data_IF_255859860746
#
_entry.id   IF_255859860746
#
_cell.length_a   1.000
_cell.length_b   1.000
_cell.length_c   1.000
_cell.angle_alpha   90.00
_cell.angle_beta   90.00
_cell.angle_gamma   90.00
#
_symmetry.space_group_name_H-M   'P 1'
#
loop_
_entity.id
_entity.type
_entity.pdbx_description
1 polymer ?
#
# COMPACT_ATOMS: atom_id res chain seq x y z
N UNK A 1 -1.55 9.25 -23.57
CA UNK A 1 -1.99 8.55 -22.26
C UNK A 1 -2.58 9.42 -21.64
N UNK A 2 -4.16 8.83 -21.67
CA UNK A 2 -5.51 10.09 -20.62
C UNK A 2 -5.42 9.07 -19.23
N UNK A 3 -4.96 7.89 -19.26
CA UNK A 3 -4.92 7.82 -17.32
C UNK A 3 -4.27 7.94 -16.41
N UNK A 4 -2.61 9.02 -16.92
CA UNK A 4 -1.68 9.97 -16.56
C UNK A 4 -2.16 10.68 -15.82
N UNK A 5 -3.67 11.60 -16.68
CA UNK A 5 -4.41 12.99 -16.41
C UNK A 5 -4.99 12.36 -15.58
N UNK A 6 -5.30 11.17 -15.11
CA UNK A 6 -6.38 11.01 -13.69
C UNK A 6 -7.95 10.37 -14.44
N UNK A 7 -7.82 9.82 -15.14
CA UNK A 7 -9.13 9.20 -15.93
C UNK A 7 -8.46 7.56 -15.93
N UNK A 8 -8.48 7.32 -14.33
CA UNK A 8 -8.98 5.93 -13.86
C UNK A 8 -9.73 5.35 -12.75
N UNK A 9 -10.00 4.48 -12.55
CA UNK A 9 -10.81 4.28 -11.46
C UNK A 9 -10.63 2.80 -10.69
N UNK A 10 -11.58 2.05 -9.83
CA UNK A 10 -11.30 0.84 -9.58
C UNK A 10 -12.76 0.27 -9.16
N UNK A 11 -12.91 -0.76 -9.98
CA UNK A 11 -14.14 -2.14 -10.10
C UNK A 11 -13.87 -2.97 -9.14
N UNK A 12 -14.44 -3.15 -8.18
CA UNK A 12 -14.80 -4.13 -7.24
C UNK A 12 -16.12 -4.94 -7.40
N UNK A 13 -15.62 -6.57 -7.91
CA UNK A 13 -16.27 -7.61 -8.41
C UNK A 13 -16.61 -8.14 -7.41
N UNK A 14 -18.09 -8.37 -6.54
CA UNK A 14 -18.39 -8.53 -5.73
C UNK A 14 -18.51 -9.99 -6.02
N UNK A 15 -18.37 -11.16 -5.44
CA UNK A 15 -19.20 -12.97 -5.63
C UNK A 15 -20.29 -12.99 -5.43
N UNK A 16 -21.01 -13.18 -6.34
CA UNK A 16 -22.89 -13.37 -6.43
C UNK A 16 -23.23 -13.60 -5.28
N UNK A 17 -24.19 -13.52 -4.51
CA UNK A 17 -24.96 -13.58 -3.16
C UNK A 17 -25.77 -15.13 -3.93
N UNK A 18 -25.24 -15.82 -3.91
CA UNK A 18 -25.91 -16.89 -4.91
C UNK A 18 -25.89 -18.09 -2.77
N UNK A 19 -27.11 -18.63 -2.71
CA UNK A 19 -27.48 -19.47 -1.55
C UNK A 19 -26.83 -20.44 -1.84
N UNK A 20 -25.95 -21.42 -0.58
CA UNK A 20 -25.33 -22.74 -0.70
C UNK A 20 -26.65 -23.28 -1.70
N UNK A 21 -26.04 -24.30 -2.75
CA UNK A 21 -24.94 -25.05 -2.66
C UNK A 21 -24.25 -24.61 -4.31
N UNK A 22 -24.93 -23.25 -4.87
CA UNK A 22 -24.23 -22.92 -5.62
C UNK A 22 -23.34 -21.56 -6.24
N UNK A 23 -23.41 -20.74 -5.00
CA UNK A 23 -22.58 -19.37 -4.57
C UNK A 23 -21.02 -19.70 -3.64
N UNK A 24 -20.06 -19.76 -4.33
CA UNK A 24 -18.67 -19.20 -3.84
C UNK A 24 -18.95 -18.03 -2.72
N UNK A 25 -19.17 -18.94 -1.41
CA UNK A 25 -18.80 -17.72 -0.79
C UNK A 25 -17.69 -17.31 -0.71
N UNK A 26 -17.17 -16.09 -0.27
CA UNK A 26 -15.41 -15.60 0.07
C UNK A 26 -15.22 -16.73 0.82
N UNK A 27 -13.87 -17.23 0.45
CA UNK A 27 -13.27 -18.53 1.18
C UNK A 27 -12.50 -17.63 2.81
N UNK A 28 -12.62 -16.58 2.77
CA UNK A 28 -11.93 -16.11 4.12
C UNK A 28 -13.08 -14.93 4.83
N UNK A 29 -13.44 -15.41 5.89
CA UNK A 29 -13.78 -14.50 7.19
C UNK A 29 -12.69 -13.30 7.61
N UNK A 30 -13.68 -11.70 6.93
CA UNK A 30 -13.51 -10.60 7.06
C UNK A 30 -14.65 -10.03 7.76
N UNK A 31 -14.66 -8.89 9.14
CA UNK A 31 -15.27 -8.01 9.41
C UNK A 31 -15.33 -6.43 8.61
N UNK A 32 -14.66 -5.97 7.27
CA UNK A 32 -15.15 -5.08 6.89
C UNK A 32 -13.69 -5.28 5.45
N UNK A 33 -14.51 -4.28 4.55
CA UNK A 33 -13.86 -4.67 2.97
C UNK A 33 -13.48 -2.77 2.98
N UNK A 34 -12.18 -3.11 2.47
CA UNK A 34 -11.34 -1.14 2.05
C UNK A 34 -10.79 -1.28 0.57
N UNK A 35 -11.00 -0.52 -0.78
CA UNK A 35 -10.26 -0.86 -1.49
C UNK A 35 -8.87 0.68 -1.68
N UNK A 36 -7.99 0.67 -1.98
CA UNK A 36 -6.93 1.65 -2.05
C UNK A 36 -6.50 1.27 -3.48
N UNK A 37 -6.60 2.80 -3.86
CA UNK A 37 -5.75 2.83 -5.45
C UNK A 37 -4.38 3.49 -5.11
N UNK A 38 -3.66 3.40 -5.84
CA UNK A 38 -1.88 4.17 -5.81
C UNK A 38 -1.62 4.82 -7.39
N UNK A 39 -1.63 5.72 -7.11
CA UNK A 39 -1.07 6.41 -8.47
C UNK A 39 0.01 7.46 -8.34
N UNK A 40 0.90 7.58 -9.67
CA UNK A 40 1.77 8.18 -9.83
C UNK A 40 1.61 9.49 -10.14
N UNK A 41 1.72 10.63 -9.77
CA UNK A 41 1.25 12.02 -10.24
C UNK A 41 2.50 13.03 -10.50
N UNK A 42 2.14 13.45 -11.90
CA UNK A 42 3.17 14.33 -12.64
C UNK A 42 1.96 15.46 -12.58
N UNK A 43 3.25 17.02 -12.30
CA UNK A 43 2.01 18.31 -12.57
C UNK A 43 2.84 18.43 -14.02
N UNK A 44 3.81 17.96 -14.76
CA UNK A 44 4.58 18.82 -16.03
C UNK A 44 3.24 18.08 -17.36
N UNK A 45 3.20 18.47 -18.73
CA UNK A 45 2.47 18.41 -19.05
C UNK A 45 3.14 16.86 -19.52
N UNK A 46 2.54 16.19 -20.26
CA UNK A 46 2.20 14.59 -21.12
C UNK A 46 3.83 14.71 -21.41
N UNK A 47 4.24 15.43 -22.39
CA UNK A 47 4.91 15.15 -22.74
C UNK A 47 6.70 14.68 -22.03
N UNK A 48 6.50 15.29 -21.03
CA UNK A 48 8.09 15.50 -20.54
C UNK A 48 7.88 14.25 -19.14
N UNK A 49 7.46 13.07 -19.51
CA UNK A 49 6.92 11.78 -18.29
C UNK A 49 7.88 11.57 -18.14
N UNK A 50 9.74 11.58 -18.78
CA UNK A 50 10.16 10.47 -18.42
C UNK A 50 11.58 11.23 -16.99
N UNK A 51 10.70 11.82 -16.48
CA UNK A 51 10.82 12.38 -14.64
C UNK A 51 10.05 11.46 -13.73
N UNK A 52 10.89 11.44 -12.70
CA UNK A 52 10.11 11.00 -11.53
C UNK A 52 8.75 11.56 -11.34
N UNK A 53 7.81 11.12 -10.80
CA UNK A 53 6.43 11.51 -10.34
C UNK A 53 7.04 12.61 -8.85
N UNK A 54 6.08 13.54 -8.82
CA UNK A 54 6.33 14.57 -7.77
C UNK A 54 5.35 13.95 -6.53
N UNK A 55 4.21 13.32 -6.24
CA UNK A 55 3.88 12.75 -5.43
C UNK A 55 3.40 11.14 -5.93
N UNK A 56 3.55 10.55 -4.77
CA UNK A 56 2.57 9.21 -4.36
C UNK A 56 1.32 9.22 -3.83
N UNK A 57 0.47 8.59 -4.12
CA UNK A 57 -1.32 8.91 -3.63
C UNK A 57 -1.67 7.06 -2.60
N UNK A 58 -1.89 7.31 -2.23
CA UNK A 58 -3.04 6.86 -0.91
C UNK A 58 -4.22 7.68 -1.42
N UNK A 59 -5.40 6.74 -1.33
CA UNK A 59 -6.58 7.51 -1.81
C UNK A 59 -6.69 8.81 -1.73
N UNK A 60 -7.08 10.05 -2.58
CA UNK A 60 -7.26 11.35 -2.11
C UNK A 60 -6.80 12.07 -0.81
N UNK A 61 -5.24 12.28 -0.95
CA UNK A 61 -4.75 13.27 -0.34
C UNK A 61 -3.59 13.85 -1.18
N UNK A 62 -3.56 14.30 -2.16
CA UNK A 62 -2.13 15.12 -2.40
C UNK A 62 -2.27 16.64 -1.69
N UNK A 63 -2.03 16.74 -0.34
CA UNK A 63 -2.16 18.43 0.18
C UNK A 63 -0.80 18.71 -0.42
N UNK A 64 -1.14 20.03 -0.76
CA UNK A 64 0.45 20.88 -0.79
C UNK A 64 1.12 20.74 0.17
N UNK A 65 2.89 20.86 -0.16
CA UNK A 65 3.35 20.22 1.05
C UNK A 65 3.77 21.21 2.42
N UNK A 66 2.75 22.23 1.79
CA UNK A 66 2.61 23.11 2.96
C UNK A 66 1.19 22.51 4.38
N UNK A 67 0.64 22.31 3.83
CA UNK A 67 -0.49 21.36 4.43
C UNK A 67 -0.64 20.14 4.32
N UNK A 68 -0.41 19.03 4.18
CA UNK A 68 -0.79 17.70 4.19
C UNK A 68 -1.35 17.24 5.24
N UNK A 69 -2.67 17.74 4.96
CA UNK A 69 -4.05 16.92 5.84
C UNK A 69 -3.82 15.40 4.77
N UNK A 70 -2.96 14.96 6.07
CA UNK A 70 -3.08 13.07 5.69
C UNK A 70 -4.40 12.67 5.83
N UNK A 71 -4.69 11.64 4.87
CA UNK A 71 -5.88 10.46 5.01
C UNK A 71 -5.60 9.65 6.36
N UNK A 72 -6.62 9.93 6.90
CA UNK A 72 -6.88 9.29 8.51
C UNK A 72 -7.76 8.14 8.29
N UNK A 73 -7.20 7.02 8.58
CA UNK A 73 -7.95 6.06 8.48
C UNK A 73 -8.30 5.37 9.86
N UNK A 74 -9.38 5.06 10.11
CA UNK A 74 -9.99 4.60 11.87
C UNK A 74 -10.10 3.40 11.71
N UNK A 75 -9.60 2.16 12.88
CA UNK A 75 -9.73 0.97 12.09
C UNK A 75 -10.07 0.49 14.19
N UNK A 76 -10.84 -0.84 14.23
CA UNK A 76 -11.33 -1.27 15.59
C UNK A 76 -10.60 -2.06 16.02
N UNK A 77 -9.78 -2.32 17.00
CA UNK A 77 -9.00 -3.09 17.58
C UNK A 77 -9.87 -4.93 17.88
N UNK A 78 -9.12 -5.91 17.27
CA UNK A 78 -9.67 -7.27 17.34
C UNK A 78 -9.98 -7.45 15.83
N UNK A 79 -10.42 -6.59 14.75
CA UNK A 79 -11.28 -6.66 13.63
C UNK A 79 -10.02 -7.10 12.38
N UNK A 80 -10.54 -7.43 11.34
CA UNK A 80 -9.79 -8.20 10.42
C UNK A 80 -10.31 -7.28 9.34
N UNK A 81 -9.18 -6.46 8.59
CA UNK A 81 -9.45 -5.78 7.04
C UNK A 81 -9.12 -6.33 5.92
N UNK A 82 -10.02 -6.25 5.50
CA UNK A 82 -9.25 -6.95 3.66
C UNK A 82 -9.10 -5.40 3.21
N UNK A 83 -8.04 -5.20 2.23
CA UNK A 83 -7.73 -4.53 1.40
C UNK A 83 -7.44 -4.50 0.10
N UNK A 84 -8.33 -4.34 -0.75
CA UNK A 84 -8.25 -4.43 -2.01
C UNK A 84 -7.17 -3.51 -2.52
N UNK A 85 -5.99 -3.38 -3.06
CA UNK A 85 -4.83 -2.53 -3.22
C UNK A 85 -4.69 -2.74 -4.91
N UNK A 86 -5.37 -1.79 -5.91
CA UNK A 86 -4.77 -1.11 -7.17
C UNK A 86 -3.81 -0.14 -7.22
N UNK A 87 -2.74 -0.90 -8.06
CA UNK A 87 -1.66 0.17 -8.75
C UNK A 87 -2.35 0.73 -10.50
N UNK A 88 -2.76 1.88 -10.43
CA UNK A 88 -2.76 2.63 -11.56
C UNK A 88 -1.53 3.28 -11.80
N UNK A 89 -0.35 3.02 -11.65
CA UNK A 89 0.91 3.82 -11.82
C UNK A 89 1.22 3.59 -13.33
N UNK A 90 1.67 5.02 -14.14
CA UNK A 90 2.66 5.07 -15.14
C UNK A 90 3.45 4.61 -15.20
N UNK A 91 4.83 4.71 -14.35
CA UNK A 91 6.07 4.27 -14.43
C UNK A 91 6.24 3.56 -13.24
N UNK A 92 5.98 3.93 -12.09
CA UNK A 92 6.77 3.96 -10.84
C UNK A 92 6.01 2.14 -10.36
N UNK A 93 6.98 1.40 -9.66
CA UNK A 93 6.73 0.57 -8.91
C UNK A 93 6.79 0.85 -7.54
N UNK A 94 5.76 0.43 -6.40
CA UNK A 94 5.48 1.14 -5.24
C UNK A 94 5.71 -0.34 -4.47
N UNK A 95 6.25 0.21 -2.85
CA UNK A 95 6.23 -0.62 -1.66
C UNK A 95 5.35 0.14 -1.16
N UNK A 96 4.32 -0.51 -0.36
CA UNK A 96 3.17 -0.56 -0.04
C UNK A 96 3.17 -1.17 2.06
N UNK A 97 3.20 -0.18 2.25
CA UNK A 97 3.69 -0.83 4.26
C UNK A 97 2.84 -0.53 4.69
N UNK A 98 2.01 -0.82 6.14
CA UNK A 98 1.58 -0.15 7.38
C UNK A 98 2.62 -0.59 8.51
N UNK A 99 2.95 0.44 9.25
CA UNK A 99 3.71 0.32 10.31
C UNK A 99 3.28 -0.80 11.09
N UNK A 100 3.91 -1.57 11.91
CA UNK A 100 3.24 -2.69 12.61
C UNK A 100 2.32 -3.47 12.73
N UNK A 101 2.11 -3.44 11.48
CA UNK A 101 1.15 -4.39 10.96
C UNK A 101 1.55 -5.34 9.62
N UNK A 102 1.34 -6.65 9.71
CA UNK A 102 1.79 -7.95 8.74
C UNK A 102 0.52 -7.52 7.64
N UNK A 103 0.71 -7.42 6.84
CA UNK A 103 0.40 -8.00 5.55
C UNK A 103 -0.20 -9.31 5.31
N UNK A 104 -1.30 -9.52 4.88
CA UNK A 104 -1.23 -11.53 4.64
C UNK A 104 -2.05 -11.46 2.83
N UNK A 105 -1.52 -11.50 1.95
CA UNK A 105 -1.77 -11.17 0.66
C UNK A 105 -2.43 -13.23 0.93
N UNK A 106 -3.96 -12.70 -0.35
CA UNK A 106 -4.86 -13.81 -0.77
C UNK A 106 -5.05 -13.93 -1.86
N UNK A 107 -4.95 -12.81 -2.51
CA UNK A 107 -5.63 -12.57 -3.84
C UNK A 107 -4.47 -11.92 -4.37
N UNK A 108 -4.37 -11.70 -6.16
CA UNK A 108 -3.51 -11.39 -7.26
C UNK A 108 -4.59 -11.36 -8.55
N UNK A 109 -4.32 -10.41 -8.93
CA UNK A 109 -4.95 -10.05 -10.22
C UNK A 109 -6.21 -10.94 -10.24
N UNK A 110 -7.07 -10.78 -9.46
CA UNK A 110 -8.81 -11.28 -9.67
C UNK A 110 -9.13 -13.00 -9.00
N UNK A 111 -7.82 -13.60 -8.76
CA UNK A 111 -7.42 -15.17 -8.37
C UNK A 111 -6.99 -15.04 -7.02
N UNK A 112 -7.87 -16.01 -6.36
CA UNK A 112 -7.13 -16.32 -5.22
C UNK A 112 -5.90 -17.32 -5.26
N UNK A 113 -4.86 -16.87 -4.40
CA UNK A 113 -3.60 -17.43 -3.96
C UNK A 113 -3.37 -18.07 -2.99
N UNK A 114 -1.91 -19.02 -2.69
CA UNK A 114 -1.68 -19.35 -1.18
C UNK A 114 -1.65 -18.32 -0.71
N UNK A 115 -2.41 -18.27 1.04
CA UNK A 115 -2.43 -16.76 1.67
C UNK A 115 -0.10 -16.92 2.18
N UNK A 116 0.07 -15.96 2.32
CA UNK A 116 1.24 -15.73 2.86
C UNK A 116 1.76 -14.10 3.16
N UNK A 117 2.41 -14.30 3.97
CA UNK A 117 2.96 -12.99 4.93
C UNK A 117 3.86 -12.69 4.88
N UNK A 118 3.74 -11.09 4.57
CA UNK A 118 4.82 -10.08 4.30
C UNK A 118 4.48 -8.47 4.69
N UNK A 119 5.74 -7.91 5.39
CA UNK A 119 5.40 -7.07 6.07
C UNK A 119 5.22 -5.64 5.09
N UNK A 120 5.75 -5.60 3.80
CA UNK A 120 6.05 -4.75 2.99
C UNK A 120 5.26 -5.73 1.23
N UNK A 121 4.32 -5.09 0.46
CA UNK A 121 3.91 -5.06 -0.38
C UNK A 121 4.23 -4.34 -1.98
N UNK A 122 5.21 -5.09 -2.55
CA UNK A 122 5.49 -4.42 -4.26
C UNK A 122 4.66 -4.98 -4.53
N UNK A 123 4.51 -3.95 -5.81
CA UNK A 123 3.09 -3.98 -6.66
C UNK A 123 3.56 -2.92 -7.68
N UNK A 124 3.47 -3.43 -9.02
CA UNK A 124 3.76 -3.02 -10.44
C UNK A 124 2.51 -2.53 -10.87
N UNK A 125 2.91 -1.37 -11.88
CA UNK A 125 1.61 -0.91 -12.48
C UNK A 125 0.43 -1.91 -13.00
N UNK A 126 -1.00 -1.25 -12.99
CA UNK A 126 -1.67 -2.60 -13.21
C UNK A 126 -1.93 -3.70 -12.56
N UNK A 127 -1.27 -3.72 -11.60
CA UNK A 127 -1.47 -5.41 -10.88
C UNK A 127 -2.18 -4.61 -9.66
N UNK A 128 -3.15 -5.21 -9.24
CA UNK A 128 -4.21 -6.02 -7.84
C UNK A 128 -3.91 -6.81 -6.86
N UNK A 129 -3.81 -6.54 -6.07
CA UNK A 129 -3.64 -7.37 -4.43
C UNK A 129 -5.01 -6.95 -3.97
N UNK A 130 -5.61 -8.44 -3.04
CA UNK A 130 -5.99 -8.25 -1.65
C UNK A 130 -5.45 -8.83 -0.87
N UNK A 131 -5.37 -7.88 0.04
CA UNK A 131 -4.60 -8.34 1.45
C UNK A 131 -5.37 -8.22 2.53
N UNK A 132 -5.26 -8.89 3.66
CA UNK A 132 -5.83 -8.74 4.99
C UNK A 132 -4.93 -8.55 6.02
N UNK A 133 -5.29 -7.31 6.89
CA UNK A 133 -4.75 -6.61 7.48
C UNK A 133 -5.67 -6.99 9.23
N UNK A 134 -4.94 -7.67 10.53
CA UNK A 134 -5.17 -7.47 11.75
C UNK A 134 -4.81 -6.69 12.29
N UNK A 135 -5.81 -5.56 13.19
CA UNK A 135 -6.27 -4.81 14.10
C UNK A 135 -5.36 -5.27 15.27
N UNK A 136 -4.65 -5.73 15.64
CA UNK A 136 -4.15 -6.26 16.60
C UNK A 136 -2.80 -5.28 17.34
N UNK A 137 -2.29 -3.80 17.40
CA UNK A 137 -2.03 -3.32 17.85
C UNK A 137 -2.24 -2.91 18.68
N UNK A 138 -0.99 -1.86 19.73
CA UNK A 138 -1.59 -0.80 20.36
C UNK A 138 -2.53 0.25 19.90
N UNK A 139 -3.65 0.33 20.31
CA UNK A 139 -4.39 1.21 20.27
C UNK A 139 -4.38 2.94 21.21
N UNK A 140 -3.41 2.86 21.76
CA UNK A 140 -2.33 3.81 22.34
C UNK A 140 -1.78 5.15 21.46
N UNK A 141 -1.82 4.13 20.37
CA UNK A 141 -0.80 5.34 19.11
C UNK A 141 -1.21 5.12 17.69
N UNK A 142 -0.90 5.86 16.93
CA UNK A 142 -1.05 6.04 15.41
C UNK A 142 -0.24 5.21 14.69
N UNK A 143 -0.40 4.88 13.46
CA UNK A 143 0.65 4.08 12.79
C UNK A 143 0.91 4.82 11.68
N UNK A 144 1.52 4.74 10.93
CA UNK A 144 2.44 5.16 9.95
C UNK A 144 1.61 4.13 8.28
N UNK A 145 0.63 4.66 7.25
CA UNK A 145 0.84 4.21 5.53
C UNK A 145 2.18 4.80 5.02
N UNK A 146 2.98 3.74 4.43
CA UNK A 146 3.50 4.23 3.53
C UNK A 146 3.55 3.87 2.34
N UNK A 147 3.72 4.44 1.16
CA UNK A 147 4.38 3.91 -0.17
C UNK A 147 5.79 5.02 -0.27
N UNK A 148 6.55 4.28 -0.83
CA UNK A 148 7.57 4.34 -2.05
C UNK A 148 7.54 4.04 -2.95
N UNK A 149 8.62 4.51 -3.82
CA UNK A 149 9.10 4.18 -5.19
C UNK A 149 10.27 2.38 -4.99
N UNK A 150 9.85 1.76 -5.77
CA UNK A 150 10.94 0.84 -5.68
C UNK A 150 11.42 0.58 -7.37
N UNK A 151 12.85 0.49 -6.76
CA UNK A 151 14.01 -0.43 -8.14
C UNK A 151 13.86 1.25 -8.95
N UNK A 152 13.81 2.03 -8.73
CA UNK A 152 14.57 3.32 -9.46
C UNK A 152 15.86 3.77 -8.87
N UNK A 153 16.12 4.84 -8.96
CA UNK A 153 17.46 5.81 -8.52
C UNK A 153 16.88 7.02 -8.08
N UNK A 154 15.57 6.91 -7.31
CA UNK A 154 15.40 7.76 -6.62
C UNK A 154 16.11 9.01 -6.18
N UNK A 155 16.20 9.92 -7.08
CA UNK A 155 16.76 11.35 -6.11
C UNK A 155 15.76 11.52 -4.90
N UNK A 156 16.12 12.14 -3.78
CA UNK A 156 16.25 12.73 -2.64
C UNK A 156 14.79 13.85 -2.71
N UNK A 157 14.13 13.80 -3.74
CA UNK A 157 13.27 14.69 -4.50
C UNK A 157 11.30 14.29 -4.17
N UNK A 158 11.99 12.93 -4.74
CA UNK A 158 10.25 12.60 -4.45
C UNK A 158 9.60 12.23 -3.52
N UNK A 159 8.85 12.94 -2.68
CA UNK A 159 8.41 12.55 -1.38
C UNK A 159 7.45 11.19 -1.41
N UNK A 160 7.41 10.74 -0.20
CA UNK A 160 6.83 9.30 -0.04
C UNK A 160 5.64 9.58 0.26
N UNK A 161 4.14 8.81 0.05
CA UNK A 161 2.99 8.66 0.26
C UNK A 161 2.34 8.71 1.40
N UNK A 162 2.24 9.16 2.67
CA UNK A 162 1.51 9.10 3.30
C UNK A 162 0.24 9.11 4.28
N UNK A 163 -0.09 8.27 4.98
CA UNK A 163 -1.49 7.99 5.40
C UNK A 163 -1.43 7.10 6.82
N UNK A 164 -2.11 8.18 7.93
CA UNK A 164 -2.35 7.22 9.45
C UNK A 164 -3.41 6.75 9.76
N UNK A 165 -3.25 5.37 9.92
CA UNK A 165 -3.92 4.64 11.02
C UNK A 165 -4.26 4.72 11.85
N UNK A 166 -5.49 4.43 12.94
CA UNK A 166 -5.65 5.01 14.63
C UNK A 166 -6.79 3.80 14.51
N UNK A 167 -6.51 3.69 15.94
CA UNK A 167 -7.67 2.57 16.39
C UNK A 167 -8.98 3.83 16.92
N UNK A 168 -9.74 3.34 17.29
CA UNK A 168 -11.45 3.53 17.34
C UNK A 168 -11.97 2.25 18.65
N UNK A 169 -12.36 2.89 19.42
CA UNK A 169 -12.11 3.78 20.52
C UNK A 169 -10.92 3.97 20.83
N UNK A 170 -9.77 5.44 21.03
CA UNK A 170 -7.96 4.84 21.64
C UNK A 170 -8.76 4.71 22.94
N UNK A 171 -7.21 3.53 23.22
CA UNK A 171 -7.29 3.10 24.17
C UNK A 171 -6.24 4.15 25.41
N UNK A 172 -6.99 5.32 25.05
CA UNK A 172 -5.83 6.76 26.03
C UNK A 172 -5.36 7.79 25.26
N UNK A 173 -4.48 8.88 26.13
CA UNK A 173 -4.27 9.82 25.30
C UNK A 173 -3.64 9.41 24.22
N UNK A 174 -3.71 9.54 23.13
CA UNK A 174 -3.33 9.29 21.67
C UNK A 174 -1.53 9.92 21.70
N UNK A 175 -1.06 8.95 21.17
CA UNK A 175 1.07 9.69 21.01
C UNK A 175 1.05 9.43 19.12
N UNK A 176 1.19 10.51 19.07
CA UNK A 176 1.75 11.08 17.35
C UNK A 176 3.10 10.62 17.44
N UNK A 177 3.27 9.12 17.48
CA UNK A 177 4.47 8.40 16.91
C UNK A 177 5.36 8.42 15.79
N UNK A 178 4.43 9.51 14.72
CA UNK A 178 4.91 9.27 13.44
C UNK A 178 5.59 10.59 13.38
N UNK A 179 6.88 10.29 13.37
CA UNK A 179 7.99 11.85 13.18
C UNK A 179 8.35 11.58 11.48
N UNK A 180 8.81 12.50 10.54
CA UNK A 180 9.64 12.66 9.30
C UNK A 180 10.49 11.37 9.36
N UNK A 181 11.77 11.45 10.56
CA UNK A 181 12.50 10.64 10.78
C UNK A 181 12.29 9.41 10.73
N UNK A 182 11.05 8.72 11.33
CA UNK A 182 10.40 7.04 11.49
C UNK A 182 10.23 6.68 9.77
N UNK A 183 9.29 7.93 9.03
CA UNK A 183 9.31 7.42 7.89
C UNK A 183 10.56 6.87 7.20
N UNK A 184 11.16 7.72 7.14
CA UNK A 184 12.69 8.14 6.57
C UNK A 184 13.45 6.72 6.63
N UNK A 185 13.27 6.01 8.14
CA UNK A 185 13.43 5.02 8.51
C UNK A 185 13.57 3.68 8.03
N UNK A 186 11.83 3.80 7.86
CA UNK A 186 11.06 2.35 7.20
C UNK A 186 11.32 2.35 5.85
N UNK A 187 11.41 3.57 4.76
CA UNK A 187 12.03 3.61 3.19
C UNK A 187 13.41 3.02 3.21
N UNK A 188 14.35 3.65 4.22
CA UNK A 188 15.50 2.84 4.02
C UNK A 188 15.85 1.35 4.32
N UNK A 189 14.39 1.28 5.49
CA UNK A 189 14.80 -0.70 5.75
C UNK A 189 14.35 -1.41 4.42
N UNK A 190 13.36 -0.93 3.94
CA UNK A 190 12.77 -1.23 2.72
C UNK A 190 13.54 -1.71 1.35
N UNK A 191 14.19 -0.52 1.36
CA UNK A 191 15.42 -0.61 0.50
C UNK A 191 16.60 -1.55 0.65
N UNK A 192 16.78 -1.48 2.14
CA UNK A 192 18.14 -2.42 2.43
C UNK A 192 17.67 -4.04 2.43
N UNK A 193 16.19 -4.47 2.16
CA UNK A 193 16.06 -5.70 2.22
C UNK A 193 15.87 -5.92 0.99
N UNK A 194 15.59 -5.06 0.15
CA UNK A 194 15.74 -5.75 -1.67
C UNK A 194 17.02 -5.41 -1.66
N UNK A 195 18.09 -4.36 -1.38
CA UNK A 195 19.60 -4.86 -1.90
C UNK A 195 20.22 -6.17 -1.39
N UNK A 196 19.71 -6.70 -0.17
CA UNK A 196 20.08 -7.79 0.49
C UNK A 196 19.27 -9.01 -0.54
N UNK A 197 17.74 -8.72 -1.26
CA UNK A 197 17.46 -9.82 -1.83
C UNK A 197 17.98 -9.96 -3.43
N UNK A 198 18.53 -8.97 -3.91
CA UNK A 198 18.84 -8.77 -5.10
C UNK A 198 21.12 -8.93 -5.24
N UNK A 199 21.15 -9.10 -4.44
CA UNK A 199 22.50 -9.28 -3.77
C UNK A 199 22.89 -11.12 -3.76
N UNK A 200 21.49 -11.48 -3.29
CA UNK A 200 21.54 -13.05 -2.75
C UNK A 200 21.28 -13.22 -4.30
N UNK A 201 20.25 -12.74 -5.04
CA UNK A 201 20.42 -13.33 -6.40
C UNK A 201 21.56 -13.93 -7.40
N UNK A 202 22.50 -13.32 -7.12
CA UNK A 202 23.72 -13.53 -7.86
C UNK A 202 24.51 -14.55 -7.34
N UNK A 203 24.20 -15.35 -6.07
CA UNK A 203 24.94 -16.19 -5.54
C UNK A 203 24.71 -17.49 -5.68
N UNK A 204 22.81 -17.40 -5.89
CA UNK A 204 22.07 -18.66 -6.45
C UNK A 204 22.76 -19.06 -7.58
N UNK A 205 23.09 -18.27 -8.57
CA UNK A 205 23.22 -18.60 -10.02
C UNK A 205 24.56 -19.01 -10.27
N UNK A 206 25.33 -19.07 -9.34
CA UNK A 206 26.67 -20.07 -9.46
C UNK A 206 26.92 -21.73 -8.80
N UNK A 207 25.25 -21.62 -8.32
CA UNK A 207 24.88 -23.38 -7.73
C UNK A 207 24.71 -23.82 -8.53
N UNK A 208 24.27 -23.91 -9.78
CA UNK A 208 23.78 -24.47 -11.17
C UNK A 208 24.44 -25.16 -12.31
#
# INVERSE_FOLDING_TARGET
MQTVAGLHGLIDVLPPYVLPPYGMAEPFTQDYHKSIVLDDRYYKSYYDWATEPEFLLIPRMAGNAINPEYLHWRIVLGKTYHLNISSVTTHCTLSFQIEGHNLTVVEADGHYVEPFVNQSLIIYSGKTYSVKIKADQDPSRNYSITTDIVGQNTTATTPLGLAMLSYSPPSGPIRNGVTWQSVQSLGNKASQEQQMMLAILPMLMWLI
#
